data_IF_981174391280
#
_entry.id   IF_981174391280
#
_cell.length_a   1.000
_cell.length_b   1.000
_cell.length_c   1.000
_cell.angle_alpha   90.00
_cell.angle_beta   90.00
_cell.angle_gamma   90.00
#
_symmetry.space_group_name_H-M   'P 1'
#
loop_
_entity.id
_entity.type
_entity.pdbx_description
1 polymer ?
#
# COMPACT_ATOMS: atom_id res chain seq x y z
N UNK A 1 24.93 4.45 -20.96
CA UNK A 1 24.27 3.57 -19.60
C UNK A 1 25.10 2.37 -19.20
N UNK A 2 25.61 2.24 -18.29
CA UNK A 2 26.64 0.76 -18.23
C UNK A 2 25.83 -0.16 -17.93
N UNK A 3 25.82 -1.77 -18.15
CA UNK A 3 25.22 -2.96 -17.46
C UNK A 3 26.42 -3.51 -16.99
N UNK A 4 26.00 -3.69 -15.62
CA UNK A 4 26.42 -4.27 -14.70
C UNK A 4 25.55 -5.64 -13.79
N UNK A 5 26.96 -6.42 -13.53
CA UNK A 5 26.48 -7.65 -12.85
C UNK A 5 25.74 -7.12 -11.78
N UNK A 6 24.55 -8.08 -10.92
CA UNK A 6 23.60 -7.80 -9.93
C UNK A 6 24.26 -7.32 -8.73
N UNK A 7 25.77 -8.17 -8.25
CA UNK A 7 26.15 -7.63 -6.91
C UNK A 7 26.74 -6.22 -7.31
N UNK A 8 27.67 -5.96 -8.11
CA UNK A 8 28.09 -4.64 -8.84
C UNK A 8 27.43 -3.60 -8.47
N UNK A 9 25.90 -4.06 -8.76
CA UNK A 9 24.85 -2.70 -9.24
C UNK A 9 24.28 -2.64 -7.80
N UNK A 10 24.39 -3.33 -6.88
CA UNK A 10 23.95 -3.34 -5.02
C UNK A 10 25.18 -2.73 -4.69
N UNK A 11 26.46 -3.10 -4.88
CA UNK A 11 27.37 -1.85 -3.90
C UNK A 11 27.63 -0.80 -4.79
N UNK A 12 27.80 -0.11 -5.63
CA UNK A 12 27.66 0.99 -6.49
C UNK A 12 26.13 1.78 -6.15
N UNK A 13 25.13 1.14 -5.72
CA UNK A 13 23.97 1.34 -5.37
C UNK A 13 24.30 2.23 -4.07
N UNK A 14 24.78 1.34 -2.83
CA UNK A 14 25.23 1.32 -1.78
C UNK A 14 25.92 2.45 -1.45
N UNK A 15 26.73 2.94 -2.22
CA UNK A 15 28.16 4.02 -2.29
C UNK A 15 27.34 5.29 -2.74
N UNK A 16 26.26 5.07 -4.02
CA UNK A 16 25.17 6.34 -4.27
C UNK A 16 24.71 6.82 -2.94
N UNK A 17 23.93 5.83 -2.52
CA UNK A 17 22.94 6.33 -1.14
C UNK A 17 23.53 6.80 0.22
N UNK A 18 25.08 6.50 0.50
CA UNK A 18 25.68 7.00 1.17
C UNK A 18 26.27 8.50 0.81
N UNK A 19 26.52 8.32 -0.74
CA UNK A 19 26.88 9.55 -0.85
C UNK A 19 25.74 10.74 -0.74
N UNK A 20 24.13 10.56 -1.06
CA UNK A 20 23.03 11.11 -1.35
C UNK A 20 22.58 11.54 0.62
N UNK A 21 23.12 10.78 0.95
CA UNK A 21 22.96 11.29 2.52
C UNK A 21 23.76 12.29 2.99
N UNK A 22 24.94 12.39 2.74
CA UNK A 22 26.36 13.19 3.20
C UNK A 22 25.52 14.42 2.45
N UNK A 23 25.26 14.59 1.23
CA UNK A 23 25.13 15.60 0.15
C UNK A 23 23.95 15.40 -0.50
N UNK A 24 23.18 17.02 -0.29
CA UNK A 24 22.14 17.05 -1.53
C UNK A 24 21.61 17.05 -2.68
N UNK A 25 21.31 15.48 -2.71
CA UNK A 25 20.47 14.88 -4.15
C UNK A 25 19.33 13.98 -3.91
N UNK A 26 18.88 13.55 -5.39
CA UNK A 26 17.76 12.36 -5.64
C UNK A 26 18.13 11.28 -6.51
N UNK A 27 18.25 10.25 -6.29
CA UNK A 27 18.03 9.04 -6.82
C UNK A 27 16.91 8.21 -7.38
N UNK A 28 17.39 8.10 -8.67
CA UNK A 28 16.25 7.92 -9.46
C UNK A 28 16.71 6.44 -9.79
N UNK A 29 15.44 5.67 -8.99
CA UNK A 29 15.51 3.97 -9.68
C UNK A 29 14.35 3.73 -10.36
N UNK A 30 14.07 3.33 -11.57
CA UNK A 30 13.56 2.80 -12.57
C UNK A 30 13.55 1.15 -12.43
N UNK A 31 12.43 0.43 -12.32
CA UNK A 31 12.06 -1.38 -12.69
C UNK A 31 11.40 -0.90 -13.85
N UNK A 32 11.64 -1.66 -15.33
CA UNK A 32 10.56 -1.99 -16.14
C UNK A 32 11.26 -2.84 -16.68
N UNK A 33 10.15 -3.81 -17.32
CA UNK A 33 9.93 -5.04 -18.40
C UNK A 33 11.17 -4.71 -19.24
N UNK A 34 11.96 -5.76 -19.42
CA UNK A 34 13.08 -5.52 -20.79
C UNK A 34 11.72 -6.32 -22.25
N UNK A 35 11.51 -5.73 -22.94
CA UNK A 35 10.71 -6.45 -24.32
C UNK A 35 11.68 -6.30 -25.58
N UNK A 36 12.80 -5.56 -25.19
CA UNK A 36 13.62 -5.35 -26.36
C UNK A 36 14.78 -6.77 -26.32
N UNK A 37 14.50 -7.57 -27.51
CA UNK A 37 15.81 -8.52 -27.95
C UNK A 37 16.21 -7.99 -29.31
N UNK A 38 17.42 -8.11 -29.68
CA UNK A 38 17.79 -7.66 -30.33
C UNK A 38 17.49 -8.64 -31.84
N UNK A 39 17.07 -10.23 -31.59
CA UNK A 39 16.74 -10.95 -32.33
C UNK A 39 15.51 -11.60 -32.29
N UNK A 40 14.54 -10.58 -31.56
CA UNK A 40 13.43 -11.00 -31.02
C UNK A 40 12.53 -11.19 -32.13
N UNK A 41 11.33 -11.73 -31.79
CA UNK A 41 9.79 -11.55 -32.60
C UNK A 41 9.65 -10.27 -32.10
N UNK A 42 8.38 -9.46 -33.03
CA UNK A 42 7.88 -8.25 -32.91
C UNK A 42 6.98 -7.83 -31.78
N UNK A 43 6.88 -6.64 -31.11
CA UNK A 43 6.37 -6.43 -29.97
C UNK A 43 5.20 -6.66 -30.25
N UNK A 44 4.21 -7.26 -29.60
CA UNK A 44 2.54 -7.93 -29.66
C UNK A 44 2.52 -9.16 -29.74
N UNK A 45 3.37 -10.08 -29.77
CA UNK A 45 2.77 -11.53 -29.86
C UNK A 45 2.45 -12.35 -28.91
N UNK A 46 1.54 -12.42 -27.97
CA UNK A 46 0.99 -13.13 -27.12
C UNK A 46 1.92 -14.31 -27.00
N UNK A 47 2.92 -14.32 -25.82
CA UNK A 47 3.61 -15.63 -25.66
C UNK A 47 3.68 -15.94 -24.33
N UNK A 48 3.81 -16.69 -23.39
CA UNK A 48 3.96 -17.36 -22.64
C UNK A 48 5.34 -17.04 -21.79
N UNK A 49 5.96 -15.89 -22.57
CA UNK A 49 7.53 -15.51 -22.15
C UNK A 49 7.80 -15.03 -21.25
N UNK A 50 8.83 -15.61 -20.53
CA UNK A 50 8.91 -15.20 -19.28
C UNK A 50 10.12 -13.72 -20.01
N UNK A 51 9.99 -11.89 -19.25
CA UNK A 51 10.50 -11.22 -19.29
C UNK A 51 11.54 -10.71 -18.21
N UNK A 52 12.84 -10.63 -18.59
CA UNK A 52 13.25 -9.99 -17.50
C UNK A 52 13.11 -8.89 -17.05
N UNK A 53 13.51 -8.41 -15.68
CA UNK A 53 13.31 -6.91 -15.43
C UNK A 53 14.38 -6.12 -15.56
N UNK A 54 14.50 -4.98 -16.33
CA UNK A 54 15.68 -4.08 -16.42
C UNK A 54 15.28 -3.04 -14.72
N UNK A 55 16.67 -3.50 -14.03
CA UNK A 55 16.39 -1.89 -12.97
C UNK A 55 17.63 -0.91 -13.13
N UNK A 56 17.49 0.40 -13.39
CA UNK A 56 18.26 1.19 -13.71
C UNK A 56 18.37 2.53 -12.42
N UNK A 57 19.39 3.02 -12.40
CA UNK A 57 19.80 3.47 -11.11
C UNK A 57 20.50 5.27 -11.80
N UNK A 58 20.10 6.28 -11.40
CA UNK A 58 20.39 7.68 -11.99
C UNK A 58 20.49 8.57 -10.66
N UNK A 59 21.47 9.29 -10.79
CA UNK A 59 21.95 10.42 -9.65
C UNK A 59 21.82 11.72 -10.47
N UNK A 60 21.08 11.58 -11.70
CA UNK A 60 20.90 13.00 -12.49
C UNK A 60 22.29 14.02 -13.21
N UNK A 61 23.35 13.28 -12.64
CA UNK A 61 24.87 13.52 -12.98
C UNK A 61 25.52 12.65 -13.94
N UNK A 62 26.62 11.98 -13.25
CA UNK A 62 27.97 10.92 -13.82
C UNK A 62 27.67 9.41 -13.39
N UNK A 63 26.62 9.56 -12.28
CA UNK A 63 26.14 7.94 -11.91
C UNK A 63 24.83 7.07 -13.00
N UNK A 64 25.20 6.37 -13.63
CA UNK A 64 24.15 5.72 -15.13
C UNK A 64 24.33 4.22 -15.19
N UNK A 65 23.88 3.67 -14.03
CA UNK A 65 24.09 2.39 -14.21
C UNK A 65 22.83 1.34 -14.49
N UNK A 66 22.84 -0.18 -15.26
CA UNK A 66 21.35 -0.73 -15.42
C UNK A 66 22.30 -2.11 -15.01
N UNK A 67 21.15 -3.02 -14.35
CA UNK A 67 21.06 -4.09 -14.22
C UNK A 67 20.08 -5.44 -14.86
N UNK A 68 19.60 -6.32 -15.43
CA UNK A 68 18.79 -7.35 -16.42
C UNK A 68 18.65 -8.45 -15.37
N UNK A 69 17.56 -8.10 -14.36
CA UNK A 69 17.31 -9.28 -13.70
C UNK A 69 16.26 -10.65 -14.75
N UNK A 70 16.65 -11.51 -14.47
CA UNK A 70 15.62 -13.04 -15.02
C UNK A 70 14.77 -13.38 -13.69
N UNK A 71 13.39 -13.81 -13.95
CA UNK A 71 12.22 -14.33 -13.28
C UNK A 71 12.94 -15.43 -12.00
N UNK A 72 13.84 -16.06 -12.14
CA UNK A 72 14.79 -17.14 -11.47
C UNK A 72 15.33 -16.43 -10.50
N UNK A 73 15.85 -15.48 -10.77
CA UNK A 73 17.21 -15.03 -9.53
C UNK A 73 16.68 -13.72 -9.34
N UNK A 74 15.10 -13.21 -9.21
CA UNK A 74 14.43 -11.75 -8.86
C UNK A 74 14.46 -12.17 -7.35
N UNK A 75 13.67 -13.20 -6.59
CA UNK A 75 13.83 -13.49 -5.27
C UNK A 75 15.16 -13.08 -4.37
N UNK A 76 15.95 -13.69 -4.83
CA UNK A 76 17.10 -13.85 -4.63
C UNK A 76 17.84 -11.91 -4.37
N UNK A 77 17.66 -11.31 -5.36
CA UNK A 77 17.80 -10.00 -5.87
C UNK A 77 17.18 -8.98 -5.50
N UNK A 78 15.63 -9.47 -5.07
CA UNK A 78 15.01 -8.32 -4.33
C UNK A 78 14.95 -8.16 -2.55
N UNK A 79 15.40 -10.10 -2.42
CA UNK A 79 16.09 -9.77 -0.85
C UNK A 79 17.20 -9.16 -0.55
N UNK A 80 17.97 -9.01 -0.92
CA UNK A 80 19.26 -8.06 -1.00
C UNK A 80 19.24 -7.32 -1.60
N UNK A 81 18.16 -6.75 -2.19
CA UNK A 81 17.82 -5.12 -2.47
C UNK A 81 17.12 -4.30 -1.78
N UNK A 82 15.79 -5.31 -1.55
CA UNK A 82 14.68 -4.92 -0.56
C UNK A 82 15.73 -4.40 0.95
N UNK A 83 16.68 -5.13 1.45
CA UNK A 83 17.62 -4.91 3.06
C UNK A 83 18.51 -3.66 2.51
N UNK A 84 19.20 -3.66 1.41
CA UNK A 84 19.90 -2.41 1.12
C UNK A 84 18.75 -0.72 1.32
N UNK A 85 17.78 -1.12 0.53
CA UNK A 85 16.97 0.17 0.38
C UNK A 85 16.50 0.03 1.52
N UNK A 86 16.08 -0.68 2.66
CA UNK A 86 15.45 -0.23 4.32
C UNK A 86 16.63 0.48 4.85
N UNK A 87 17.69 -0.08 4.87
CA UNK A 87 18.79 0.50 5.60
C UNK A 87 19.43 1.69 4.89
N UNK A 88 19.12 1.97 4.00
CA UNK A 88 19.83 3.16 3.08
C UNK A 88 18.91 4.51 3.12
N UNK A 89 17.64 4.67 3.70
CA UNK A 89 16.50 5.77 3.62
C UNK A 89 15.99 5.68 5.41
N UNK A 90 17.30 5.96 6.42
CA UNK A 90 16.63 6.35 7.89
C UNK A 90 16.23 7.68 7.79
N UNK A 91 16.40 8.50 6.82
CA UNK A 91 15.95 9.92 7.11
C UNK A 91 14.10 9.83 7.06
N UNK A 92 13.07 9.29 6.62
CA UNK A 92 12.41 9.45 6.88
C UNK A 92 11.56 9.71 8.04
N UNK A 93 10.64 10.38 8.08
CA UNK A 93 9.66 10.80 9.21
C UNK A 93 8.70 9.12 9.62
N UNK A 94 9.14 9.03 11.29
CA UNK A 94 8.34 7.36 11.48
C UNK A 94 6.96 7.94 11.39
N UNK A 95 6.62 6.56 10.86
CA UNK A 95 5.06 5.84 10.96
C UNK A 95 4.60 6.65 12.22
N UNK A 96 3.50 7.55 12.57
CA UNK A 96 2.56 7.84 14.08
C UNK A 96 2.02 6.69 14.11
N UNK A 97 2.39 5.24 14.55
CA UNK A 97 1.67 4.09 14.97
C UNK A 97 0.33 4.33 16.03
N UNK A 98 0.76 5.36 16.66
CA UNK A 98 -0.40 5.66 18.05
C UNK A 98 -1.47 6.22 17.19
N UNK A 99 -1.43 7.02 15.93
CA UNK A 99 -2.46 8.28 15.47
C UNK A 99 -3.19 7.18 14.69
N UNK A 100 -2.63 6.23 14.14
CA UNK A 100 -3.02 5.09 13.33
C UNK A 100 -4.21 4.13 14.30
N UNK A 101 -3.25 3.15 14.91
CA UNK A 101 -4.04 2.62 15.95
C UNK A 101 -5.35 3.72 16.44
N UNK A 102 -5.21 4.73 16.86
CA UNK A 102 -6.48 5.22 17.38
C UNK A 102 -7.63 5.65 16.30
N UNK A 103 -7.22 5.70 15.36
CA UNK A 103 -8.25 5.90 14.02
C UNK A 103 -8.58 4.55 13.81
N UNK A 104 -7.68 3.30 13.77
CA UNK A 104 -8.61 2.19 13.64
C UNK A 104 -9.42 1.74 15.35
N UNK A 105 -8.76 1.76 15.98
CA UNK A 105 -9.74 1.63 17.52
C UNK A 105 -11.03 2.55 17.38
N UNK A 106 -11.01 4.01 16.62
CA UNK A 106 -12.57 4.82 16.94
C UNK A 106 -12.88 4.00 15.44
N UNK A 107 -12.52 3.54 14.56
CA UNK A 107 -13.36 3.01 13.19
C UNK A 107 -13.91 1.45 14.05
N UNK A 108 -13.19 1.25 14.82
CA UNK A 108 -13.61 -0.40 14.94
C UNK A 108 -14.81 -0.48 16.07
N UNK A 109 -14.64 0.55 17.46
CA UNK A 109 -15.71 1.35 18.01
C UNK A 109 -16.82 1.88 17.72
N UNK A 110 -16.42 2.72 16.28
CA UNK A 110 -17.98 2.97 15.55
C UNK A 110 -18.66 2.06 14.93
N UNK A 111 -18.02 1.00 14.79
CA UNK A 111 -18.71 -0.53 13.84
C UNK A 111 -19.49 -1.25 15.16
N UNK A 112 -18.67 -1.65 16.14
CA UNK A 112 -19.23 -2.04 17.29
C UNK A 112 -20.89 -1.68 17.51
N UNK A 113 -20.82 0.03 17.63
CA UNK A 113 -21.65 0.51 18.41
C UNK A 113 -22.92 0.77 17.27
N UNK A 114 -22.61 0.87 16.36
CA UNK A 114 -23.45 0.26 15.11
C UNK A 114 -24.55 -1.03 15.13
N UNK A 115 -23.32 -2.08 15.64
CA UNK A 115 -23.59 -4.06 15.90
C UNK A 115 -24.41 -4.13 17.04
N UNK A 116 -23.99 -3.18 18.04
CA UNK A 116 -24.67 -3.55 19.60
C UNK A 116 -26.34 -2.89 19.40
N UNK A 117 -27.08 -3.49 19.84
CA UNK A 117 -28.21 -3.01 19.65
C UNK A 117 -28.66 -2.18 20.80
N UNK A 118 -29.58 -1.32 20.74
CA UNK A 118 -29.95 -0.27 22.04
C UNK A 118 -31.14 -1.12 22.58
N UNK A 119 -30.64 -0.97 23.86
CA UNK A 119 -31.55 -1.87 24.84
C UNK A 119 -32.38 -1.05 25.23
N UNK A 120 -33.62 -0.86 25.33
CA UNK A 120 -34.79 -0.08 25.49
C UNK A 120 -34.92 -0.09 27.29
N UNK A 121 -34.58 0.63 27.93
CA UNK A 121 -35.19 0.18 29.01
C UNK A 121 -35.94 1.23 29.63
N UNK A 122 -36.89 1.32 30.47
CA UNK A 122 -37.94 2.30 31.29
C UNK A 122 -39.53 2.30 31.21
N UNK A 123 -40.30 2.48 31.70
CA UNK A 123 -41.94 2.70 32.08
C UNK A 123 -42.38 3.61 30.67
N UNK A 124 -43.22 3.09 30.16
CA UNK A 124 -44.06 3.82 28.85
C UNK A 124 -44.69 4.66 29.37
N UNK A 125 -45.00 4.94 30.63
CA UNK A 125 -45.71 6.50 31.33
C UNK A 125 -45.20 7.14 32.49
N UNK A 126 -45.30 8.05 32.48
CA UNK A 126 -44.79 8.54 33.91
C UNK A 126 -43.15 9.10 34.08
N UNK A 127 -42.77 9.27 35.05
CA UNK A 127 -40.99 9.41 35.07
C UNK A 127 -40.50 8.20 34.58
N UNK A 128 -39.66 8.48 33.78
CA UNK A 128 -38.95 7.79 32.90
C UNK A 128 -39.31 7.25 31.38
N UNK A 129 -40.24 8.19 31.06
CA UNK A 129 -40.64 8.15 29.53
C UNK A 129 -40.11 8.88 28.40
N UNK A 130 -39.46 9.95 29.23
CA UNK A 130 -38.69 10.89 28.06
C UNK A 130 -37.20 9.86 27.79
N UNK A 131 -36.53 8.88 28.77
CA UNK A 131 -35.61 8.26 28.53
C UNK A 131 -35.99 7.47 27.62
N UNK A 132 -36.98 6.45 27.54
CA UNK A 132 -37.21 5.66 27.00
C UNK A 132 -37.55 6.03 25.67
N UNK A 133 -38.57 7.12 25.15
CA UNK A 133 -38.17 7.51 24.05
C UNK A 133 -37.40 8.18 23.52
N UNK A 134 -36.24 8.37 24.06
CA UNK A 134 -34.78 8.60 23.09
C UNK A 134 -33.77 7.61 22.86
N UNK A 135 -34.04 6.60 23.59
CA UNK A 135 -33.93 5.06 23.12
C UNK A 135 -34.49 4.56 21.98
N UNK A 136 -35.76 5.08 22.20
CA UNK A 136 -36.48 4.20 20.85
C UNK A 136 -36.25 5.08 19.34
N UNK A 137 -35.92 6.30 19.50
CA UNK A 137 -35.50 7.12 18.55
C UNK A 137 -34.16 6.48 18.28
N UNK A 138 -33.31 6.49 19.19
CA UNK A 138 -31.63 5.86 19.14
C UNK A 138 -32.07 4.81 17.97
N UNK A 139 -32.68 3.83 18.25
CA UNK A 139 -32.39 2.09 17.69
C UNK A 139 -33.41 2.49 16.11
N UNK A 140 -34.20 3.18 16.10
CA UNK A 140 -35.01 3.23 15.08
C UNK A 140 -34.11 4.16 14.21
N UNK A 141 -32.79 5.41 14.30
CA UNK A 141 -31.90 5.62 13.66
C UNK A 141 -30.73 4.99 13.36
N UNK A 142 -30.63 3.67 14.26
CA UNK A 142 -29.46 2.89 14.07
C UNK A 142 -29.75 1.63 12.88
N UNK A 143 -31.37 1.35 12.89
CA UNK A 143 -31.52 0.71 11.90
C UNK A 143 -31.98 1.27 10.83
N UNK A 144 -32.26 2.14 10.02
CA UNK A 144 -32.06 3.18 8.92
C UNK A 144 -30.62 2.63 8.63
N UNK A 145 -29.89 3.29 9.92
CA UNK A 145 -28.60 3.39 9.05
C UNK A 145 -27.59 2.01 8.65
N UNK A 146 -27.80 1.18 9.36
CA UNK A 146 -27.89 -0.01 9.04
C UNK A 146 -27.92 -0.61 7.66
N UNK A 147 -29.75 -0.49 7.33
CA UNK A 147 -30.24 -0.38 5.72
C UNK A 147 -28.95 0.28 4.71
N UNK A 148 -29.26 1.44 5.16
CA UNK A 148 -28.40 2.28 4.34
C UNK A 148 -27.20 1.87 4.13
N UNK A 149 -25.87 0.81 5.26
CA UNK A 149 -25.08 0.76 4.76
C UNK A 149 -25.53 -0.61 3.67
N UNK A 150 -25.80 -1.45 3.86
CA UNK A 150 -26.45 -2.69 3.57
C UNK A 150 -26.49 -2.98 2.16
N UNK A 151 -27.86 -1.74 1.76
CA UNK A 151 -28.25 -1.35 0.29
C UNK A 151 -27.04 -0.65 -0.37
N UNK A 152 -25.74 0.29 -0.01
CA UNK A 152 -24.80 0.50 -0.43
C UNK A 152 -23.77 -0.31 -0.90
N UNK A 153 -23.86 -1.77 0.13
CA UNK A 153 -22.75 -2.78 -0.31
C UNK A 153 -23.27 -3.29 -0.91
N UNK A 154 -24.83 -3.74 -1.32
CA UNK A 154 -25.09 -4.97 -2.64
C UNK A 154 -25.21 -3.55 -3.68
N UNK A 155 -25.47 -2.57 -3.79
CA UNK A 155 -25.10 -0.81 -4.92
C UNK A 155 -23.75 -1.69 -5.61
N UNK A 156 -22.83 -1.52 -4.78
CA UNK A 156 -21.50 -1.81 -4.99
C UNK A 156 -20.94 -2.93 -5.85
N UNK A 157 -21.85 -4.41 -5.12
CA UNK A 157 -21.56 -5.57 -5.55
C UNK A 157 -22.36 -5.68 -6.61
N UNK A 158 -23.36 -5.12 -6.81
CA UNK A 158 -23.66 -5.42 -8.35
C UNK A 158 -23.37 -4.56 -9.53
N UNK A 159 -22.67 -3.55 -9.00
CA UNK A 159 -21.78 -2.61 -9.93
C UNK A 159 -20.80 -3.11 -10.40
N UNK A 160 -19.92 -4.42 -10.22
CA UNK A 160 -19.14 -5.36 -9.98
C UNK A 160 -18.74 -6.38 -11.00
N UNK A 161 -20.27 -6.53 -11.29
CA UNK A 161 -20.68 -7.83 -11.92
C UNK A 161 -20.25 -6.64 -13.73
#
# INVERSE_FOLDING_TARGET
MELVNHEEFLKRLAELFNKCNSSKGSIWLTHKRLTYEPNGPPEGAASDREYPCLVRAVDGRDAKFSTTVSSAELPKFHTAYSALLRQSMPGLRKRDKKKEKIKAEAMAARRQRLETDVVITGSKRGRGRAKRQRRVKAAIKQQETRKLITERQQAKANKKL
#
